data_IF_165465966691
#
_entry.id   IF_165465966691
#
_cell.length_a   1.000
_cell.length_b   1.000
_cell.length_c   1.000
_cell.angle_alpha   90.00
_cell.angle_beta   90.00
_cell.angle_gamma   90.00
#
_symmetry.space_group_name_H-M   'P 1'
#
loop_
_entity.id
_entity.type
_entity.pdbx_description
1 polymer ?
#
# COMPACT_ATOMS: atom_id res chain seq x y z
N UNK A 1 -9.85 37.13 9.97
CA UNK A 1 -9.07 35.87 8.54
C UNK A 1 -8.65 34.82 9.39
N UNK A 2 -9.17 33.64 8.84
CA UNK A 2 -8.85 32.24 9.87
C UNK A 2 -7.99 32.49 8.69
N UNK A 3 -6.52 32.05 9.42
CA UNK A 3 -5.43 31.37 8.59
C UNK A 3 -5.81 29.83 8.18
N UNK A 4 -5.65 29.64 6.97
CA UNK A 4 -5.61 28.00 6.10
C UNK A 4 -4.47 27.39 6.85
N UNK A 5 -4.89 26.59 7.78
CA UNK A 5 -4.30 25.51 8.52
C UNK A 5 -3.49 25.16 7.28
N UNK A 6 -2.11 25.06 6.68
CA UNK A 6 -1.40 23.95 5.74
C UNK A 6 -1.76 22.91 5.91
N UNK A 7 -2.58 22.25 5.35
CA UNK A 7 -2.61 20.80 5.20
C UNK A 7 -1.25 20.17 5.66
N UNK A 8 -0.88 19.80 6.84
CA UNK A 8 0.04 18.68 7.15
C UNK A 8 0.44 17.63 6.36
N UNK A 9 1.35 17.84 5.32
CA UNK A 9 1.25 17.04 4.19
C UNK A 9 1.78 15.41 4.63
N UNK A 10 0.54 14.52 4.26
CA UNK A 10 0.77 13.26 4.16
C UNK A 10 1.23 12.47 3.65
N UNK A 11 2.51 11.85 4.19
CA UNK A 11 3.37 10.10 3.20
C UNK A 11 2.37 9.27 3.71
N UNK A 12 2.22 8.25 2.81
CA UNK A 12 2.02 6.97 2.40
C UNK A 12 3.02 6.20 2.28
N UNK A 13 3.64 5.42 3.04
CA UNK A 13 4.35 4.34 3.67
C UNK A 13 3.96 3.36 3.08
N UNK A 14 4.15 2.36 2.53
CA UNK A 14 3.67 0.71 1.72
C UNK A 14 4.52 -0.16 2.04
N UNK A 15 4.08 -1.11 2.80
CA UNK A 15 5.13 -2.19 3.47
C UNK A 15 4.73 -3.43 2.73
N UNK A 16 5.36 -4.68 2.29
CA UNK A 16 4.89 -5.83 1.83
C UNK A 16 3.95 -6.16 3.03
N UNK A 17 4.33 -6.58 4.28
CA UNK A 17 3.29 -7.71 5.03
C UNK A 17 3.12 -6.69 6.18
N UNK A 18 1.54 -6.86 7.05
CA UNK A 18 1.19 -6.72 8.32
C UNK A 18 2.39 -6.11 9.01
N UNK A 19 3.02 -7.32 9.48
CA UNK A 19 3.84 -6.93 10.85
C UNK A 19 4.87 -6.18 10.28
N UNK A 20 5.45 -6.12 8.76
CA UNK A 20 6.30 -5.25 8.57
C UNK A 20 5.94 -3.79 8.39
N UNK A 21 4.82 -3.24 8.28
CA UNK A 21 3.91 -1.92 8.16
C UNK A 21 3.83 -1.68 9.86
N UNK A 22 3.42 -2.37 10.72
CA UNK A 22 3.35 -2.06 11.90
C UNK A 22 4.61 -2.29 12.38
N UNK A 23 5.73 -3.04 12.22
CA UNK A 23 7.14 -2.32 12.82
C UNK A 23 7.75 -1.14 12.06
N UNK A 24 7.36 -0.83 10.93
CA UNK A 24 7.89 0.99 10.67
C UNK A 24 7.08 1.90 11.88
N UNK A 25 5.68 1.41 11.39
CA UNK A 25 5.36 2.67 12.12
C UNK A 25 5.07 2.85 13.60
N UNK A 26 5.60 1.55 14.43
CA UNK A 26 6.55 2.09 15.49
C UNK A 26 7.82 2.36 16.02
N UNK A 27 8.65 2.02 15.02
CA UNK A 27 10.30 2.50 14.54
C UNK A 27 9.80 4.08 14.02
N UNK A 28 9.20 4.64 13.60
CA UNK A 28 9.08 5.84 13.07
C UNK A 28 8.14 6.94 13.90
N UNK A 29 7.28 6.64 14.73
CA UNK A 29 6.57 7.55 15.16
C UNK A 29 6.83 8.11 16.63
N UNK A 30 7.48 9.12 16.85
CA UNK A 30 7.24 10.02 17.61
C UNK A 30 6.56 9.97 19.14
N UNK A 31 5.29 9.23 19.01
CA UNK A 31 4.55 8.71 20.15
C UNK A 31 3.30 7.97 19.67
N UNK A 32 3.12 7.35 20.41
CA UNK A 32 2.54 5.70 19.93
C UNK A 32 1.67 5.95 18.67
N UNK A 33 1.90 5.16 17.62
CA UNK A 33 0.90 5.04 16.90
C UNK A 33 -0.65 4.09 16.28
N UNK A 34 -1.47 5.18 16.51
CA UNK A 34 -2.40 4.70 15.88
C UNK A 34 -3.22 3.78 14.94
N UNK A 35 -3.33 2.40 15.65
CA UNK A 35 -3.67 1.74 14.67
C UNK A 35 -5.75 2.00 14.40
N UNK A 36 -5.66 1.68 12.75
CA UNK A 36 -6.92 2.13 11.92
C UNK A 36 -6.96 0.45 11.54
N UNK A 37 -8.60 0.16 11.41
CA UNK A 37 -8.97 -0.77 10.61
C UNK A 37 -10.13 -0.44 9.60
N UNK A 38 -10.17 -0.91 8.15
CA UNK A 38 -11.19 -0.46 7.02
C UNK A 38 -11.21 -1.79 6.99
N UNK A 39 -12.60 -2.39 7.03
CA UNK A 39 -13.02 -3.66 6.21
C UNK A 39 -12.02 -5.06 6.43
N UNK A 40 -11.72 -5.04 7.66
CA UNK A 40 -10.47 -5.81 8.08
C UNK A 40 -9.22 -6.22 7.72
N UNK A 41 -8.80 -4.58 7.09
CA UNK A 41 -7.31 -4.40 6.57
C UNK A 41 -7.03 -3.16 7.58
N UNK A 42 -5.80 -3.77 8.59
CA UNK A 42 -5.09 -2.61 9.87
C UNK A 42 -4.39 -1.48 8.54
N UNK A 43 -4.31 -0.65 8.98
CA UNK A 43 -3.50 0.49 8.61
C UNK A 43 -2.76 1.02 10.01
N UNK A 44 -1.80 2.19 9.96
CA UNK A 44 -1.50 2.88 11.18
C UNK A 44 -1.04 4.18 10.94
N UNK A 45 -1.52 5.45 11.60
CA UNK A 45 -1.57 6.78 11.28
C UNK A 45 0.10 7.15 12.77
N UNK A 46 0.63 7.62 11.95
CA UNK A 46 1.64 8.20 12.94
C UNK A 46 2.35 9.75 12.59
N UNK A 47 2.88 10.16 13.31
CA UNK A 47 3.58 11.91 13.70
C UNK A 47 4.90 11.20 13.91
N UNK A 48 5.67 12.22 12.48
CA UNK A 48 7.57 12.24 12.78
C UNK A 48 7.62 13.33 12.70
N UNK A 49 8.66 14.00 13.41
CA UNK A 49 9.25 15.21 13.32
C UNK A 49 8.14 16.09 12.48
N UNK A 50 6.91 16.46 13.04
CA UNK A 50 5.43 17.21 12.33
C UNK A 50 4.71 16.41 11.18
N UNK A 51 5.52 15.50 10.45
CA UNK A 51 4.74 15.23 9.58
C UNK A 51 3.77 14.27 9.68
N UNK A 52 2.73 13.94 9.23
CA UNK A 52 1.90 12.73 9.18
C UNK A 52 2.37 11.70 8.44
N UNK A 53 2.10 10.22 9.04
CA UNK A 53 2.79 9.42 8.49
C UNK A 53 1.59 8.16 8.42
N UNK A 54 1.05 7.81 7.08
CA UNK A 54 0.26 6.53 6.82
C UNK A 54 0.96 5.74 6.40
N UNK A 55 1.02 4.26 7.69
CA UNK A 55 1.85 2.96 7.13
C UNK A 55 0.73 2.07 6.75
N UNK A 56 0.90 1.52 5.72
CA UNK A 56 -0.40 0.34 5.17
C UNK A 56 0.90 -0.74 4.94
N UNK A 57 0.20 -1.77 3.88
CA UNK A 57 0.81 -3.01 3.85
C UNK A 57 0.49 -3.63 2.38
N UNK A 58 0.69 -4.11 1.08
CA UNK A 58 0.16 -4.89 -0.14
C UNK A 58 0.07 -6.11 0.19
N UNK A 59 0.08 -6.69 1.47
CA UNK A 59 0.12 -8.30 1.32
C UNK A 59 0.33 -9.09 0.29
N UNK A 60 1.52 -8.65 -0.08
CA UNK A 60 2.11 -9.05 -1.54
C UNK A 60 2.02 -8.88 -2.77
N UNK A 61 1.88 -9.92 -3.46
CA UNK A 61 1.25 -9.18 -4.89
C UNK A 61 0.15 -8.84 -5.14
N UNK A 62 -0.65 -7.83 -5.03
CA UNK A 62 -2.09 -7.68 -5.57
C UNK A 62 -2.39 -7.16 -7.35
N UNK A 63 -1.17 -7.79 -7.65
CA UNK A 63 -1.48 -8.18 -9.11
C UNK A 63 -0.35 -8.93 -9.74
N UNK A 64 -0.50 -9.59 -10.85
CA UNK A 64 -0.42 -10.62 -11.13
C UNK A 64 -0.42 -10.28 -13.01
N UNK A 65 0.38 -11.42 -13.69
CA UNK A 65 0.29 -12.00 -14.92
C UNK A 65 -0.52 -12.47 -15.45
N UNK A 66 -1.49 -12.02 -16.20
CA UNK A 66 -2.79 -12.90 -16.83
C UNK A 66 -2.18 -12.63 -18.59
N UNK A 67 -2.88 -14.04 -18.93
CA UNK A 67 -2.79 -13.79 -20.45
C UNK A 67 -3.97 -12.80 -20.84
N UNK A 68 -3.25 -11.56 -21.86
CA UNK A 68 -4.19 -10.82 -22.65
C UNK A 68 -5.20 -11.25 -23.12
N UNK A 69 -4.95 -12.54 -24.30
CA UNK A 69 -5.93 -13.11 -25.19
C UNK A 69 -6.03 -15.14 -24.42
N UNK A 70 -6.99 -15.62 -24.73
CA UNK A 70 -6.84 -16.91 -24.14
C UNK A 70 -6.76 -18.23 -25.59
N UNK A 71 -5.23 -17.70 -26.38
CA UNK A 71 -5.01 -18.33 -27.61
C UNK A 71 -3.91 -19.05 -27.17
N UNK A 72 -3.34 -20.11 -27.59
CA UNK A 72 -1.84 -21.33 -27.56
C UNK A 72 -0.98 -20.77 -28.62
N UNK A 73 -0.08 -20.67 -28.74
CA UNK A 73 0.54 -20.21 -27.87
C UNK A 73 0.34 -18.93 -27.49
N UNK A 74 0.35 -17.91 -26.19
CA UNK A 74 -0.06 -16.62 -25.80
C UNK A 74 1.44 -15.75 -24.92
N UNK A 75 2.08 -14.96 -26.03
CA UNK A 75 2.88 -14.08 -25.89
C UNK A 75 2.83 -13.00 -25.14
N UNK A 76 1.06 -12.15 -25.29
CA UNK A 76 0.93 -10.95 -24.67
C UNK A 76 0.62 -10.94 -23.63
N UNK A 77 1.24 -10.61 -22.19
CA UNK A 77 0.82 -10.86 -20.68
C UNK A 77 0.45 -9.25 -20.63
N UNK A 78 -0.47 -9.12 -19.56
CA UNK A 78 -0.45 -7.90 -18.67
C UNK A 78 -0.91 -8.11 -17.20
N UNK A 79 -0.54 -6.93 -16.41
CA UNK A 79 -0.77 -7.07 -14.90
C UNK A 79 -2.43 -7.03 -14.78
N UNK A 80 -2.42 -7.94 -14.13
CA UNK A 80 -4.17 -7.90 -13.84
C UNK A 80 -3.98 -7.59 -12.26
N UNK A 81 -5.05 -7.27 -11.29
CA UNK A 81 -5.34 -7.44 -9.98
C UNK A 81 -5.49 -8.75 -9.73
N UNK A 82 -4.87 -9.22 -8.93
CA UNK A 82 -5.22 -10.92 -8.55
C UNK A 82 -6.30 -11.32 -8.02
N UNK A 83 -7.09 -10.17 -7.00
CA UNK A 83 -8.34 -10.84 -6.45
C UNK A 83 -9.49 -11.40 -7.87
N UNK A 84 -9.05 -11.03 -8.72
CA UNK A 84 -9.99 -11.87 -10.12
C UNK A 84 -9.40 -13.53 -10.28
N UNK A 85 -8.63 -13.67 -9.13
CA UNK A 85 -8.10 -15.43 -8.40
C UNK A 85 -8.88 -15.45 -7.62
N UNK A 86 -9.66 -17.16 -6.99
CA UNK A 86 -10.45 -16.95 -6.35
C UNK A 86 -9.46 -17.03 -4.55
N UNK A 87 -8.45 -17.69 -4.99
CA UNK A 87 -7.54 -18.19 -3.69
C UNK A 87 -6.42 -16.76 -3.47
N UNK A 88 -6.67 -15.40 -4.06
CA UNK A 88 -6.16 -14.27 -3.69
C UNK A 88 -7.29 -13.46 -3.99
N UNK A 89 -8.54 -13.70 -3.41
CA UNK A 89 -9.86 -12.68 -3.40
C UNK A 89 -9.51 -11.66 -1.84
N UNK A 90 -9.12 -12.15 -0.96
CA UNK A 90 -8.75 -11.21 0.22
C UNK A 90 -7.89 -10.17 -0.17
N UNK A 91 -6.74 -10.14 -1.41
CA UNK A 91 -6.27 -8.92 -1.89
C UNK A 91 -6.89 -7.55 -2.11
N UNK A 92 -8.54 -7.64 -2.61
CA UNK A 92 -9.37 -7.02 -3.20
C UNK A 92 -9.20 -5.86 -1.88
N UNK A 93 -9.57 -5.98 -1.07
CA UNK A 93 -9.69 -5.40 0.29
C UNK A 93 -8.13 -4.33 0.29
N UNK A 94 -7.32 -4.92 0.44
CA UNK A 94 -6.14 -3.58 0.52
C UNK A 94 -5.53 -3.02 -0.76
N UNK A 95 -6.37 -3.58 -1.75
CA UNK A 95 -6.20 -2.89 -2.86
C UNK A 95 -7.23 -1.29 -2.01
N UNK A 96 -8.12 -1.77 -2.44
CA UNK A 96 -9.20 -0.38 -2.31
C UNK A 96 -8.58 0.00 -1.07
N UNK A 97 -8.18 -0.32 0.10
CA UNK A 97 -7.66 0.36 1.10
C UNK A 97 -6.72 1.67 0.70
N UNK A 98 -5.96 0.91 -0.05
CA UNK A 98 -4.63 1.41 -0.61
C UNK A 98 -4.87 2.86 -2.00
N UNK A 99 -6.25 2.44 -2.62
CA UNK A 99 -6.33 3.87 -3.09
C UNK A 99 -6.86 4.50 -2.58
N UNK A 100 -8.10 4.14 -1.41
CA UNK A 100 -8.11 5.32 -0.75
C UNK A 100 -7.80 6.37 -0.08
N UNK A 101 -6.62 5.24 0.78
CA UNK A 101 -5.33 6.42 1.17
C UNK A 101 -4.71 6.96 0.60
N UNK A 102 -4.36 6.35 -0.77
CA UNK A 102 -3.18 7.27 -1.59
C UNK A 102 -4.28 8.45 -2.53
N UNK A 103 -5.89 8.64 -2.03
CA UNK A 103 -6.28 9.95 -2.40
C UNK A 103 -5.76 11.28 -1.29
N UNK A 104 -5.39 10.67 -0.16
CA UNK A 104 -5.09 11.74 0.85
C UNK A 104 -3.24 11.84 0.83
N UNK A 105 -2.76 11.15 0.35
CA UNK A 105 -1.56 11.43 0.40
C UNK A 105 -0.52 12.07 -0.78
N UNK A 106 0.26 13.08 -0.01
CA UNK A 106 1.04 13.97 -1.08
C UNK A 106 2.02 13.42 -1.39
N UNK A 107 3.13 12.23 -0.55
CA UNK A 107 4.17 11.46 -1.28
C UNK A 107 4.01 10.26 -1.13
N UNK A 108 4.93 9.25 -1.44
CA UNK A 108 4.67 7.99 -1.30
C UNK A 108 6.29 7.29 -1.04
N UNK A 109 6.27 6.31 -0.10
CA UNK A 109 7.50 5.53 0.19
C UNK A 109 7.29 4.16 0.45
N UNK A 110 7.83 3.07 -0.58
CA UNK A 110 7.71 2.30 -0.94
C UNK A 110 9.01 1.35 -0.10
N UNK A 111 8.06 0.77 1.37
CA UNK A 111 8.81 0.08 2.40
C UNK A 111 9.21 -1.39 2.49
N UNK A 112 8.77 -2.01 1.08
CA UNK A 112 8.50 -3.41 0.59
C UNK A 112 10.20 -3.95 0.87
N UNK A 113 10.42 -5.57 0.98
CA UNK A 113 11.18 -6.35 1.92
C UNK A 113 12.70 -5.70 0.28
N UNK A 114 13.61 -5.18 0.93
CA UNK A 114 14.43 -5.04 -0.14
C UNK A 114 15.46 -6.11 -1.06
N UNK A 115 14.51 -6.17 -1.90
CA UNK A 115 14.84 -7.39 -3.16
C UNK A 115 13.75 -7.04 -4.22
N UNK A 116 14.62 -7.55 -5.58
CA UNK A 116 13.90 -7.78 -6.61
C UNK A 116 12.14 -7.90 -6.68
N UNK A 117 11.82 -8.79 -5.52
CA UNK A 117 10.43 -9.22 -5.73
C UNK A 117 9.56 -7.72 -5.07
N UNK A 118 10.32 -7.35 -3.96
CA UNK A 118 9.63 -6.17 -3.08
C UNK A 118 9.73 -4.63 -4.00
N UNK A 119 10.58 -4.55 -5.00
CA UNK A 119 10.85 -3.26 -6.14
C UNK A 119 9.32 -3.94 -6.81
N UNK A 120 9.22 -4.67 -7.71
CA UNK A 120 8.25 -5.44 -8.45
C UNK A 120 6.54 -5.06 -7.54
N UNK A 121 6.36 -5.21 -6.01
CA UNK A 121 5.63 -5.43 -5.51
C UNK A 121 4.87 -3.85 -5.18
N UNK A 122 5.80 -2.94 -5.58
CA UNK A 122 6.05 -1.74 -4.94
C UNK A 122 5.63 -0.91 -6.14
N UNK A 123 6.29 -1.57 -7.46
CA UNK A 123 5.96 -0.42 -8.56
C UNK A 123 4.55 -0.82 -9.14
N UNK A 124 4.02 -1.98 -8.59
CA UNK A 124 2.70 -2.55 -9.02
C UNK A 124 1.77 -1.47 -7.99
N UNK A 125 1.85 -1.38 -7.35
CA UNK A 125 0.63 -0.78 -5.88
C UNK A 125 1.06 0.66 -6.67
N UNK A 126 2.23 1.29 -7.04
CA UNK A 126 2.02 3.00 -6.96
C UNK A 126 1.59 3.31 -8.84
N UNK A 127 1.44 2.41 -9.37
CA UNK A 127 1.24 2.76 -11.06
C UNK A 127 -0.26 2.51 -11.52
#
# INVERSE_FOLDING_TARGET
MEAKKEVEQVELIIAEKPAAAMRIAYALADIAPVKRNVKGVPYYEAIHSDKKLIVACAVGHLFGLAQKEKTWPAFDLEWQPSYFRKYAAYTKKYAALLSDLSRKAASFVIACDYDIEGEVIGLNVIR
#
